data_IF_433307256975
#
_entry.id   IF_433307256975
#
_cell.length_a   1.000
_cell.length_b   1.000
_cell.length_c   1.000
_cell.angle_alpha   90.00
_cell.angle_beta   90.00
_cell.angle_gamma   90.00
#
_symmetry.space_group_name_H-M   'P 1'
#
loop_
_entity.id
_entity.type
_entity.pdbx_description
1 polymer ?
#
# COMPACT_ATOMS: atom_id res chain seq x y z
N UNK A 1 -33.01 7.88 -0.68
CA UNK A 1 -32.48 7.81 0.67
C UNK A 1 -31.94 6.38 0.58
N UNK A 2 -30.28 6.45 1.74
CA UNK A 2 -29.65 5.49 0.96
C UNK A 2 -29.66 4.75 2.92
N UNK A 3 -30.24 3.65 2.71
CA UNK A 3 -30.12 2.68 3.53
C UNK A 3 -29.00 2.06 4.20
N UNK A 4 -28.70 2.74 5.52
CA UNK A 4 -27.20 2.37 6.67
C UNK A 4 -27.90 1.03 6.84
N UNK A 5 -26.79 0.00 6.65
CA UNK A 5 -26.85 -1.41 6.39
C UNK A 5 -26.16 -1.17 8.03
N UNK A 6 -26.73 -1.66 9.33
CA UNK A 6 -26.09 -1.76 10.17
C UNK A 6 -25.07 -2.96 10.14
N UNK A 7 -24.11 -3.42 10.16
CA UNK A 7 -23.58 -4.54 10.19
C UNK A 7 -23.50 -4.99 11.73
N UNK A 8 -24.12 -6.31 11.93
CA UNK A 8 -23.70 -6.91 13.19
C UNK A 8 -22.59 -7.03 13.82
N UNK A 9 -22.68 -6.87 15.10
CA UNK A 9 -21.66 -6.29 16.16
C UNK A 9 -20.52 -7.77 16.15
N UNK A 10 -20.73 -8.69 15.20
CA UNK A 10 -19.65 -9.85 15.93
C UNK A 10 -18.96 -10.09 14.33
N UNK A 11 -18.17 -9.08 13.78
CA UNK A 11 -17.89 -9.17 12.58
C UNK A 11 -16.38 -8.05 13.39
N UNK A 12 -15.31 -7.81 13.25
CA UNK A 12 -14.25 -6.75 13.67
C UNK A 12 -14.90 -5.61 12.40
N UNK A 13 -15.05 -4.24 13.29
CA UNK A 13 -15.64 -3.48 12.65
C UNK A 13 -15.20 -2.70 11.21
N UNK A 14 -14.48 -3.89 10.30
CA UNK A 14 -13.84 -4.14 8.86
C UNK A 14 -14.43 -5.30 8.86
N UNK A 15 -14.98 -5.54 7.30
CA UNK A 15 -14.96 -6.69 6.73
C UNK A 15 -13.60 -6.45 5.56
N UNK A 16 -13.30 -8.14 5.49
CA UNK A 16 -11.96 -8.33 4.62
C UNK A 16 -11.84 -7.64 3.63
N UNK A 17 -12.91 -7.23 2.62
CA UNK A 17 -12.85 -6.40 1.63
C UNK A 17 -12.57 -4.91 1.71
N UNK A 18 -12.93 -4.22 3.14
CA UNK A 18 -12.97 -3.03 3.32
C UNK A 18 -11.33 -3.20 3.94
N UNK A 19 -10.38 -4.08 4.32
CA UNK A 19 -9.06 -3.97 4.81
C UNK A 19 -8.29 -4.10 3.39
N UNK A 20 -9.41 -5.10 2.64
CA UNK A 20 -8.37 -5.04 1.03
C UNK A 20 -8.18 -4.05 0.18
N UNK A 21 -9.15 -2.86 -0.04
CA UNK A 21 -9.80 -2.12 -0.35
C UNK A 21 -8.68 -0.86 0.00
N UNK A 22 -8.84 -0.70 1.23
CA UNK A 22 -8.13 -0.16 1.86
C UNK A 22 -6.30 -0.03 1.55
N UNK A 23 -6.01 -1.34 1.14
CA UNK A 23 -4.50 -1.86 1.02
C UNK A 23 -4.26 -1.59 -0.44
N UNK A 24 -4.89 -1.54 -1.05
CA UNK A 24 -5.21 -1.45 -2.41
C UNK A 24 -5.14 -0.05 -3.31
N UNK A 25 -5.94 0.85 -2.14
CA UNK A 25 -5.83 2.31 -2.55
C UNK A 25 -4.69 2.62 -2.32
N UNK A 26 -4.01 2.05 -0.96
CA UNK A 26 -2.36 2.57 -0.59
C UNK A 26 -1.82 2.48 -1.24
N UNK A 27 -1.33 1.60 -1.80
CA UNK A 27 -0.69 0.92 -3.15
C UNK A 27 -1.12 1.78 -4.19
N UNK A 28 -1.82 2.24 -4.24
CA UNK A 28 -1.82 2.88 -5.76
C UNK A 28 -1.76 4.43 -5.72
N UNK A 29 -1.96 4.87 -3.89
CA UNK A 29 -1.42 6.36 -3.66
C UNK A 29 0.12 6.10 -3.92
N UNK A 30 0.68 5.07 -2.92
CA UNK A 30 2.20 4.92 -2.98
C UNK A 30 2.93 4.93 -4.22
N UNK A 31 2.69 4.21 -5.53
CA UNK A 31 3.22 3.89 -6.47
C UNK A 31 2.86 4.67 -7.22
N UNK A 32 2.13 5.72 -7.42
CA UNK A 32 1.63 6.80 -8.51
C UNK A 32 2.26 8.20 -8.06
N UNK A 33 3.40 8.63 -8.14
CA UNK A 33 4.31 9.81 -8.14
C UNK A 33 4.44 10.69 -8.92
N UNK A 34 4.14 11.53 -8.78
CA UNK A 34 4.77 13.17 -9.63
C UNK A 34 5.69 13.62 -9.18
N UNK A 35 7.21 13.99 -10.29
CA UNK A 35 8.67 14.34 -10.13
C UNK A 35 8.80 15.63 -9.39
N UNK A 36 7.90 16.55 -9.14
CA UNK A 36 7.62 17.92 -8.90
C UNK A 36 7.14 17.54 -7.23
N UNK A 37 6.09 16.64 -7.19
CA UNK A 37 5.67 16.53 -5.68
C UNK A 37 5.79 15.15 -4.61
N UNK A 38 6.56 14.26 -5.22
CA UNK A 38 6.40 13.32 -4.96
C UNK A 38 6.90 13.20 -3.31
N UNK A 39 8.12 13.90 -2.37
CA UNK A 39 7.99 13.94 -1.02
C UNK A 39 6.49 14.50 -0.88
N UNK A 40 6.11 15.15 -0.93
CA UNK A 40 4.62 15.13 -0.10
C UNK A 40 3.81 14.48 -0.49
N UNK A 41 3.69 13.79 -1.57
CA UNK A 41 2.95 12.72 -1.53
C UNK A 41 3.31 11.26 -0.79
N UNK A 42 4.71 11.02 -0.80
CA UNK A 42 5.01 10.04 0.14
C UNK A 42 4.71 10.34 1.89
N UNK A 43 4.80 11.83 1.96
CA UNK A 43 4.72 12.14 3.45
C UNK A 43 3.20 11.91 3.84
N UNK A 44 2.03 12.37 3.23
CA UNK A 44 0.80 12.71 2.60
C UNK A 44 0.21 11.30 3.45
N UNK A 45 0.62 9.98 2.83
CA UNK A 45 0.49 8.23 3.47
C UNK A 45 1.03 7.89 4.61
N UNK A 46 1.65 8.75 5.48
CA UNK A 46 2.03 8.38 6.78
C UNK A 46 1.14 7.56 7.28
N UNK A 47 -0.27 8.66 7.74
CA UNK A 47 -1.03 7.55 8.43
C UNK A 47 -1.42 6.90 8.29
N UNK A 48 -1.41 6.17 7.08
CA UNK A 48 -1.98 5.34 6.50
C UNK A 48 -1.09 3.59 6.88
N UNK A 49 0.32 3.92 7.57
CA UNK A 49 1.23 3.30 7.76
C UNK A 49 1.69 3.26 9.33
N UNK A 50 2.02 2.53 9.89
CA UNK A 50 2.96 2.19 11.21
C UNK A 50 4.11 2.82 10.75
N UNK A 51 4.83 3.17 12.05
CA UNK A 51 6.18 3.59 11.68
C UNK A 51 6.85 2.90 11.05
N UNK A 52 6.64 1.28 10.90
CA UNK A 52 7.54 0.25 10.72
C UNK A 52 7.38 -0.46 9.62
N UNK A 53 5.93 -0.20 8.84
CA UNK A 53 4.99 -0.21 7.58
C UNK A 53 5.64 0.89 6.53
N UNK A 54 5.57 2.31 7.44
CA UNK A 54 6.17 3.70 6.34
C UNK A 54 7.21 3.17 6.26
N UNK A 55 8.37 3.06 6.81
CA UNK A 55 10.12 2.28 6.74
C UNK A 55 10.15 1.82 5.80
N UNK A 56 9.01 0.46 5.55
CA UNK A 56 9.61 -0.63 4.89
C UNK A 56 9.16 -0.06 3.69
N UNK A 57 8.46 0.84 3.12
CA UNK A 57 7.61 1.42 2.13
C UNK A 57 9.07 2.56 1.34
N UNK A 58 9.05 3.24 2.46
CA UNK A 58 10.28 4.10 1.64
C UNK A 58 11.95 3.13 1.25
N UNK A 59 11.83 2.36 2.01
CA UNK A 59 12.91 1.24 1.81
C UNK A 59 12.80 0.62 0.57
N UNK A 60 11.75 0.16 0.13
CA UNK A 60 11.30 -0.28 -1.50
C UNK A 60 11.38 0.46 -2.60
N UNK A 61 10.72 1.55 -2.35
CA UNK A 61 11.44 2.91 -3.20
C UNK A 61 13.07 3.08 -3.05
N UNK A 62 13.96 3.23 -2.59
CA UNK A 62 15.02 2.97 -2.16
C UNK A 62 15.63 2.21 -2.48
N UNK A 63 15.16 1.20 -2.42
CA UNK A 63 15.94 -0.07 -3.32
C UNK A 63 16.21 -0.59 -4.46
N UNK A 64 15.02 0.00 -5.27
CA UNK A 64 14.19 0.06 -6.59
C UNK A 64 14.80 1.10 -7.15
N UNK A 65 15.38 2.15 -6.60
CA UNK A 65 16.46 3.02 -7.37
C UNK A 65 15.25 4.11 -7.88
N UNK A 66 14.12 4.32 -7.33
CA UNK A 66 13.21 4.48 -7.93
C UNK A 66 13.09 6.36 -7.38
N UNK A 67 13.16 6.41 -6.41
CA UNK A 67 13.70 8.22 -5.76
C UNK A 67 14.42 8.88 -6.21
N UNK A 68 16.10 8.15 -6.85
CA UNK A 68 17.01 8.70 -7.79
C UNK A 68 16.76 8.48 -9.10
N UNK A 69 15.98 7.81 -9.64
CA UNK A 69 15.29 7.76 -11.16
C UNK A 69 14.07 9.09 -10.89
N UNK A 70 13.42 9.28 -10.29
CA UNK A 70 12.16 10.25 -9.85
C UNK A 70 12.53 11.77 -10.47
N UNK A 71 14.12 11.78 -9.33
CA UNK A 71 14.38 13.11 -8.85
C UNK A 71 15.63 13.40 -10.64
N UNK A 72 16.48 12.51 -10.49
CA UNK A 72 17.19 13.24 -11.26
C UNK A 72 16.88 12.80 -13.05
N UNK A 73 16.08 11.65 -13.02
CA UNK A 73 15.43 11.99 -15.16
C UNK A 73 14.42 12.62 -14.75
N UNK A 74 13.33 13.35 -14.23
CA UNK A 74 12.19 13.94 -14.27
C UNK A 74 11.15 13.30 -14.87
N UNK A 75 11.38 12.08 -14.25
CA UNK A 75 10.13 10.78 -14.35
C UNK A 75 8.93 10.83 -13.42
N UNK A 76 7.61 10.48 -13.96
CA UNK A 76 6.87 9.85 -13.23
C UNK A 76 6.65 8.31 -12.60
N UNK A 77 6.25 8.21 -11.31
CA UNK A 77 6.32 6.83 -11.34
C UNK A 77 4.51 6.68 -11.61
N UNK A 78 4.14 5.70 -12.69
CA UNK A 78 2.58 5.15 -12.58
C UNK A 78 2.68 3.26 -12.31
N UNK A 79 1.35 3.16 -11.60
CA UNK A 79 1.80 1.98 -11.42
C UNK A 79 0.24 1.83 -11.37
N UNK A 80 -0.22 -0.14 -11.60
CA UNK A 80 -1.64 -0.77 -11.95
C UNK A 80 -1.57 -1.59 -10.75
N UNK A 81 -1.97 -1.40 -9.41
CA UNK A 81 -2.74 -2.69 -9.09
C UNK A 81 -3.32 -3.58 -9.36
N UNK A 82 -3.55 -5.02 -9.49
CA UNK A 82 -4.16 -5.64 -9.70
C UNK A 82 -4.82 -6.12 -8.42
N UNK A 83 -6.02 -7.47 -8.49
CA UNK A 83 -6.89 -8.41 -7.57
C UNK A 83 -6.17 -8.53 -6.49
N UNK A 84 -6.16 -8.41 -5.48
CA UNK A 84 -5.48 -8.96 -4.19
C UNK A 84 -6.11 -10.10 -3.61
N UNK A 85 -4.72 -10.91 -3.08
CA UNK A 85 -5.35 -12.18 -2.45
C UNK A 85 -5.59 -12.15 -1.00
N UNK A 86 -5.87 -12.39 0.12
CA UNK A 86 -6.05 -12.82 1.18
C UNK A 86 -4.64 -14.10 1.91
N UNK A 87 -3.71 -13.91 2.02
CA UNK A 87 -3.34 -14.78 2.00
C UNK A 87 -3.18 -15.59 3.80
N UNK A 88 -3.29 -14.87 4.79
CA UNK A 88 -3.73 -14.90 6.19
C UNK A 88 -4.34 -13.85 7.06
N UNK A 89 -4.83 -14.35 8.27
CA UNK A 89 -5.63 -13.60 8.81
C UNK A 89 -5.19 -13.93 10.20
N UNK A 90 -5.70 -13.08 11.53
CA UNK A 90 -5.77 -13.47 13.15
C UNK A 90 -5.62 -12.74 13.87
N UNK A 91 -5.48 -13.37 14.55
CA UNK A 91 -5.07 -11.80 16.10
C UNK A 91 -3.80 -12.47 16.48
N UNK A 92 -2.93 -11.07 17.19
CA UNK A 92 -1.88 -10.77 17.44
C UNK A 92 -1.76 -11.60 19.36
N UNK A 93 -0.37 -11.57 19.73
CA UNK A 93 -0.40 -12.23 21.09
C UNK A 93 -0.70 -10.43 21.89
N UNK A 94 -1.08 -9.97 21.58
CA UNK A 94 -1.61 -8.82 21.97
C UNK A 94 -2.96 -8.22 21.98
N UNK A 95 -4.04 -9.75 21.46
CA UNK A 95 -5.36 -9.01 21.06
C UNK A 95 -5.85 -8.47 19.75
N UNK A 96 -4.19 -7.60 19.11
CA UNK A 96 -4.77 -7.16 18.01
C UNK A 96 -5.07 -7.88 16.65
N UNK A 97 -6.40 -7.35 16.24
CA UNK A 97 -6.42 -8.15 14.71
C UNK A 97 -5.48 -7.75 13.83
N UNK A 98 -5.40 -8.70 12.91
CA UNK A 98 -4.27 -8.39 11.58
C UNK A 98 -4.66 -9.54 10.39
N UNK A 99 -4.08 -8.66 9.38
CA UNK A 99 -4.57 -9.49 8.11
C UNK A 99 -3.20 -9.51 7.19
N UNK A 100 -3.33 -10.48 6.24
CA UNK A 100 -2.07 -10.28 5.07
C UNK A 100 -2.57 -10.21 4.03
N UNK A 101 -2.35 -9.35 2.92
CA UNK A 101 -2.45 -9.78 1.45
C UNK A 101 -1.50 -9.47 0.43
N UNK A 102 -1.85 -10.40 -0.50
CA UNK A 102 -0.82 -10.12 -1.86
C UNK A 102 -1.20 -9.60 -2.92
N UNK A 103 -0.83 -8.35 -3.37
CA UNK A 103 -1.19 -7.95 -4.29
C UNK A 103 0.03 -7.75 -5.67
N UNK A 104 -0.51 -8.34 -7.24
CA UNK A 104 0.40 -8.12 -8.02
C UNK A 104 -0.32 -6.31 -8.49
N UNK A 105 1.60 -6.03 -8.63
CA UNK A 105 1.92 -4.25 -9.03
C UNK A 105 2.98 -4.44 -10.46
N UNK A 106 2.03 -3.78 -11.17
CA UNK A 106 3.07 -3.51 -12.43
C UNK A 106 3.47 -1.84 -12.18
N UNK A 107 4.71 -1.41 -12.20
CA UNK A 107 4.89 -0.18 -11.93
C UNK A 107 5.98 0.18 -13.59
N UNK A 108 6.11 1.39 -13.21
CA UNK A 108 6.64 1.80 -14.89
C UNK A 108 7.38 3.53 -14.63
N UNK A 109 8.51 3.73 -14.88
CA UNK A 109 9.03 5.22 -14.89
C UNK A 109 8.48 6.21 -16.48
N UNK A 110 7.64 6.56 -16.47
CA UNK A 110 7.52 7.34 -17.09
C UNK A 110 7.99 8.89 -17.49
N UNK A 111 8.68 9.44 -18.42
CA UNK A 111 9.40 10.88 -18.60
C UNK A 111 8.41 11.46 -19.49
N UNK A 112 8.65 12.89 -19.85
CA UNK A 112 8.44 13.55 -21.03
C UNK A 112 8.69 12.72 -22.45
N UNK A 113 9.81 12.01 -22.97
CA UNK A 113 10.42 11.74 -24.21
C UNK A 113 10.47 10.03 -24.09
N UNK A 114 11.19 9.46 -23.13
CA UNK A 114 11.17 8.33 -22.50
C UNK A 114 10.41 7.70 -21.45
N UNK A 115 10.93 6.13 -21.53
CA UNK A 115 10.08 5.91 -20.53
C UNK A 115 10.76 4.10 -19.59
N UNK A 116 11.05 4.15 -18.88
CA UNK A 116 11.62 2.92 -18.47
C UNK A 116 10.49 1.56 -18.78
N UNK A 117 11.34 0.38 -19.05
CA UNK A 117 10.97 -0.72 -19.05
C UNK A 117 9.81 -0.93 -17.84
N UNK A 118 8.40 -1.63 -17.90
CA UNK A 118 7.31 -1.85 -16.99
C UNK A 118 8.71 -2.62 -16.09
N UNK A 119 7.91 -2.83 -14.49
CA UNK A 119 8.53 -3.85 -13.85
C UNK A 119 7.22 -4.36 -13.06
N UNK A 120 7.28 -6.09 -12.85
CA UNK A 120 6.38 -6.09 -11.96
C UNK A 120 6.17 -6.65 -10.76
N UNK A 121 5.74 -6.51 -9.83
CA UNK A 121 6.05 -7.41 -8.50
C UNK A 121 4.75 -7.83 -7.84
N UNK A 122 4.96 -8.55 -6.53
CA UNK A 122 4.38 -9.21 -5.92
C UNK A 122 4.06 -8.60 -4.37
N UNK A 123 2.90 -7.86 -4.07
CA UNK A 123 3.57 -6.73 -3.05
C UNK A 123 2.92 -8.12 -1.81
N UNK A 124 3.66 -8.11 -0.79
CA UNK A 124 2.85 -8.99 0.85
C UNK A 124 2.53 -7.18 1.45
N UNK A 125 1.36 -7.22 2.12
CA UNK A 125 1.14 -6.20 2.60
C UNK A 125 0.50 -6.70 3.75
N UNK A 126 0.92 -6.36 5.28
CA UNK A 126 -0.04 -6.62 6.39
C UNK A 126 -0.28 -5.42 7.04
N UNK A 127 -1.44 -6.01 7.45
CA UNK A 127 -2.49 -4.89 7.99
C UNK A 127 -2.49 -5.04 10.00
N UNK A 128 -2.93 -4.22 10.77
CA UNK A 128 -3.23 -4.25 12.29
C UNK A 128 -4.20 -3.54 11.74
N UNK A 129 -5.48 -3.40 13.21
CA UNK A 129 -6.34 -2.78 13.51
C UNK A 129 -5.95 -1.78 14.66
N UNK A 130 -5.81 -0.70 14.65
CA UNK A 130 -5.58 0.57 15.47
C UNK A 130 -6.78 0.88 16.21
N UNK A 131 -6.53 1.54 17.24
CA UNK A 131 -7.54 2.25 18.01
C UNK A 131 -7.71 4.12 17.15
N UNK A 132 -9.15 3.66 16.76
CA UNK A 132 -9.78 4.44 15.88
C UNK A 132 -9.06 6.11 16.38
N UNK A 133 -9.67 6.36 17.76
CA UNK A 133 -9.10 7.97 18.39
C UNK A 133 -7.27 8.07 18.30
N UNK A 134 -6.51 7.52 17.99
CA UNK A 134 -5.65 7.78 17.50
C UNK A 134 -5.40 7.49 15.72
N UNK A 135 -6.14 6.90 15.01
CA UNK A 135 -5.84 6.63 13.61
C UNK A 135 -7.34 6.56 13.08
N UNK A 136 -7.98 7.72 12.56
CA UNK A 136 -9.67 7.82 12.04
C UNK A 136 -9.91 6.50 11.40
N UNK A 137 -9.03 5.95 10.61
CA UNK A 137 -9.09 4.66 9.40
C UNK A 137 -9.08 3.67 10.63
N UNK A 138 -8.75 3.64 11.81
CA UNK A 138 -8.89 2.37 12.74
C UNK A 138 -8.12 1.17 12.57
N UNK A 139 -6.94 1.17 10.91
CA UNK A 139 -6.73 0.10 10.52
C UNK A 139 -5.25 0.94 9.91
N UNK A 140 -4.04 0.27 9.86
CA UNK A 140 -2.66 0.38 9.29
C UNK A 140 -1.80 -0.21 8.76
N UNK A 141 -1.15 -0.19 7.97
CA UNK A 141 0.09 -0.88 7.03
C UNK A 141 1.19 -1.03 8.06
N UNK A 142 1.65 -2.58 8.36
CA UNK A 142 2.57 -2.61 9.41
C UNK A 142 3.94 -2.97 8.75
N UNK A 143 3.65 -3.58 7.54
CA UNK A 143 4.56 -4.31 6.95
C UNK A 143 4.22 -4.18 5.59
N UNK A 144 4.76 -4.00 4.61
CA UNK A 144 5.27 -4.02 2.79
C UNK A 144 6.59 -4.48 2.47
N UNK A 145 6.29 -5.73 1.66
CA UNK A 145 7.52 -6.23 1.41
C UNK A 145 7.21 -6.18 -0.22
N UNK A 146 7.89 -6.18 -0.87
CA UNK A 146 7.87 -6.20 -2.74
C UNK A 146 8.69 -7.75 -3.06
N UNK A 147 8.28 -8.60 -3.87
CA UNK A 147 9.47 -9.47 -4.11
C UNK A 147 9.32 -9.29 -6.25
N UNK A 148 10.15 -9.51 -7.03
CA UNK A 148 10.00 -9.47 -8.26
C UNK A 148 8.54 -10.62 -8.80
N UNK A 149 8.06 -10.08 -9.32
CA UNK A 149 7.49 -11.02 -9.96
C UNK A 149 7.62 -12.58 -11.02
N UNK A 150 7.74 -13.63 -10.53
CA UNK A 150 8.06 -14.91 -11.35
C UNK A 150 7.93 -14.03 -13.22
N UNK A 151 9.30 -14.40 -13.72
CA UNK A 151 9.22 -14.11 -14.80
C UNK A 151 8.07 -15.19 -15.37
N UNK A 152 7.19 -14.90 -16.42
CA UNK A 152 6.11 -15.77 -17.11
C UNK A 152 6.71 -16.06 -18.33
#
# INVERSE_FOLDING_TARGET
GRLVRLAPTSQPGWSQNEVMAFASETLTSAFNLDFVHYRSQISALSPRFSGGGFNGYVNALQASNILDTIKKERMNLTSTTGAGVLVRQGQLNNGTWFWTFQFPVRMRLVGQTTSKPEQAFTFEITLQRVDPNLKPAGIEITQMISRNAPST
#
